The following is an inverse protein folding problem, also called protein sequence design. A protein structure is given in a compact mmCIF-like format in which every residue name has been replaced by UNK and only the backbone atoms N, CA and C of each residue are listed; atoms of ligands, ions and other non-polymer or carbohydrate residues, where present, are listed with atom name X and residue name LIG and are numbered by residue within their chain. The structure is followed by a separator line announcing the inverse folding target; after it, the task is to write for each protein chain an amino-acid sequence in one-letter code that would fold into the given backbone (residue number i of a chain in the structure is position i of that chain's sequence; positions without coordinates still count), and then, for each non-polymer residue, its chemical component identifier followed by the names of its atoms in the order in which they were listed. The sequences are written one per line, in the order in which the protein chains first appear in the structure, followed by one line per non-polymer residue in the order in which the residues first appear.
data_IF_034718737117
#
_entry.id   IF_034718737117
#
_cell.length_a   1.000
_cell.length_b   1.000
_cell.length_c   1.000
_cell.angle_alpha   90.00
_cell.angle_beta   90.00
_cell.angle_gamma   90.00
#
_symmetry.space_group_name_H-M   'P 1'
#
loop_
_entity.id
_entity.type
_entity.pdbx_description
1 polymer ?
#
# COMPACT_ATOMS: atom_id res chain seq x y z
N UNK A 1 -0.57 -33.53 28.97
CA UNK A 1 -1.50 -34.30 28.59
C UNK A 1 -2.57 -33.22 27.81
N UNK A 2 -2.48 -34.01 26.28
CA UNK A 2 -3.38 -33.39 25.37
C UNK A 2 -4.94 -33.13 25.89
N UNK A 3 -5.50 -32.31 25.73
CA UNK A 3 -7.11 -32.54 25.78
C UNK A 3 -7.26 -33.46 24.93
N UNK A 4 -8.09 -34.99 25.52
CA UNK A 4 -8.92 -36.13 24.84
C UNK A 4 -9.98 -35.14 23.92
N UNK A 5 -9.80 -35.25 22.51
CA UNK A 5 -11.27 -34.61 21.80
C UNK A 5 -10.84 -33.39 20.73
N UNK A 6 -9.42 -33.15 20.51
CA UNK A 6 -9.37 -33.13 19.14
C UNK A 6 -9.64 -33.98 18.05
N UNK A 7 -10.06 -33.70 16.56
CA UNK A 7 -9.97 -35.02 15.84
C UNK A 7 -8.47 -35.00 15.56
N UNK A 8 -8.52 -35.75 15.06
CA UNK A 8 -7.18 -36.48 14.52
C UNK A 8 -6.95 -35.80 13.15
N UNK A 9 -5.62 -34.56 13.22
CA UNK A 9 -5.76 -33.87 11.88
C UNK A 9 -6.01 -34.75 10.36
N UNK A 10 -7.07 -34.33 10.05
CA UNK A 10 -7.27 -34.49 8.51
C UNK A 10 -6.28 -33.73 7.77
N UNK A 11 -4.81 -33.81 8.41
CA UNK A 11 -3.96 -33.65 7.77
C UNK A 11 -3.96 -35.03 6.77
N UNK A 12 -4.58 -34.73 4.99
CA UNK A 12 -4.11 -35.74 4.06
C UNK A 12 -2.80 -35.73 4.27
N UNK A 13 -2.11 -36.76 4.75
CA UNK A 13 -1.11 -36.90 4.91
C UNK A 13 -0.14 -36.21 3.44
N UNK A 14 1.42 -35.27 4.07
CA UNK A 14 1.98 -34.99 3.25
C UNK A 14 3.16 -35.82 2.98
N UNK A 15 2.88 -36.84 2.27
CA UNK A 15 3.79 -37.69 1.58
C UNK A 15 4.97 -36.73 1.13
N UNK A 16 6.03 -37.07 2.26
CA UNK A 16 7.62 -36.26 2.67
C UNK A 16 8.03 -36.26 0.84
N UNK A 17 7.95 -36.49 0.10
CA UNK A 17 8.14 -36.48 -1.52
C UNK A 17 7.06 -36.09 -2.22
N UNK A 18 6.22 -35.75 -2.23
CA UNK A 18 5.62 -34.68 -3.24
C UNK A 18 5.74 -33.05 -2.85
N UNK A 19 6.67 -32.88 -3.86
CA UNK A 19 6.58 -31.51 -4.65
C UNK A 19 5.38 -31.21 -4.95
N UNK A 20 4.83 -30.24 -4.25
CA UNK A 20 3.50 -29.48 -5.06
C UNK A 20 4.12 -28.24 -5.78
N UNK A 21 4.33 -28.70 -7.34
CA UNK A 21 4.30 -27.59 -8.29
C UNK A 21 2.85 -27.18 -8.55
N UNK A 22 2.76 -25.59 -8.29
CA UNK A 22 1.73 -24.81 -8.36
C UNK A 22 2.60 -23.48 -9.32
N UNK A 23 1.71 -23.45 -10.12
CA UNK A 23 2.22 -22.04 -11.39
C UNK A 23 1.48 -21.26 -11.44
N UNK A 24 1.98 -20.25 -11.23
CA UNK A 24 0.69 -18.59 -10.97
C UNK A 24 2.02 -18.68 -12.28
N UNK A 25 1.06 -17.67 -13.51
CA UNK A 25 1.33 -16.79 -14.64
C UNK A 25 0.87 -15.46 -13.99
N UNK A 26 1.78 -14.30 -14.22
CA UNK A 26 0.85 -12.95 -14.41
C UNK A 26 1.51 -12.29 -15.52
N UNK A 27 0.82 -12.15 -16.25
CA UNK A 27 1.55 -11.18 -17.47
C UNK A 27 0.90 -9.55 -17.16
N UNK A 28 0.90 -8.72 -17.04
CA UNK A 28 0.50 -7.03 -17.05
C UNK A 28 1.63 -5.77 -17.24
N UNK A 29 0.42 -5.19 -17.61
CA UNK A 29 1.36 -3.69 -18.06
C UNK A 29 2.01 -2.43 -17.27
N UNK A 30 3.17 -2.28 -16.66
CA UNK A 30 3.02 -1.15 -15.87
C UNK A 30 3.05 0.47 -17.19
N UNK A 31 2.35 1.68 -16.56
CA UNK A 31 2.63 2.64 -17.40
C UNK A 31 2.58 4.14 -16.84
N UNK A 32 3.21 5.27 -17.45
CA UNK A 32 3.32 6.44 -16.46
C UNK A 32 2.76 7.37 -17.88
N UNK A 33 2.37 8.46 -17.11
CA UNK A 33 1.91 9.16 -18.18
C UNK A 33 2.33 10.42 -17.16
N UNK A 34 3.22 11.84 -17.66
CA UNK A 34 3.01 13.01 -16.78
C UNK A 34 3.10 13.78 -18.21
N UNK A 35 2.71 14.97 -17.43
CA UNK A 35 2.90 16.51 -17.91
C UNK A 35 3.01 17.49 -17.26
N UNK A 36 4.26 18.64 -18.22
CA UNK A 36 4.64 19.24 -16.79
C UNK A 36 4.19 20.76 -17.41
N UNK A 37 4.13 21.49 -16.66
CA UNK A 37 3.73 23.51 -17.18
C UNK A 37 4.63 24.35 -16.67
N UNK A 38 6.06 24.90 -17.49
CA UNK A 38 6.63 25.54 -16.59
C UNK A 38 5.66 27.14 -16.73
N UNK A 39 5.19 27.65 -15.51
CA UNK A 39 4.71 29.01 -15.12
C UNK A 39 6.00 30.18 -15.68
N UNK A 40 7.27 30.05 -15.24
CA UNK A 40 8.43 31.01 -15.33
C UNK A 40 9.66 30.38 -14.68
N UNK A 41 10.39 30.54 -14.71
CA UNK A 41 12.28 29.84 -14.76
C UNK A 41 11.90 28.92 -13.48
N UNK A 42 11.39 29.78 -12.51
CA UNK A 42 11.00 29.13 -10.78
C UNK A 42 10.29 28.46 -10.41
N UNK A 43 8.56 28.37 -11.21
CA UNK A 43 7.77 27.71 -10.49
C UNK A 43 7.60 26.62 -12.22
N UNK A 44 6.78 25.73 -11.75
CA UNK A 44 6.03 24.54 -13.07
C UNK A 44 5.51 24.08 -11.92
N UNK A 45 4.12 23.44 -12.70
CA UNK A 45 3.16 22.58 -12.03
C UNK A 45 2.82 21.07 -13.05
N UNK A 46 2.71 20.25 -13.00
CA UNK A 46 2.64 19.02 -12.84
C UNK A 46 1.18 17.83 -12.40
N UNK A 47 1.17 17.48 -13.84
CA UNK A 47 0.10 16.14 -13.63
C UNK A 47 0.39 14.77 -13.89
N UNK A 48 0.41 13.83 -12.89
CA UNK A 48 0.91 12.65 -13.42
C UNK A 48 -0.22 11.70 -13.12
N UNK A 49 -0.45 10.36 -13.71
CA UNK A 49 -0.83 9.25 -13.79
C UNK A 49 0.50 8.10 -14.18
N UNK A 50 0.07 7.19 -13.28
CA UNK A 50 0.33 6.12 -13.18
C UNK A 50 -0.02 4.70 -12.71
N UNK A 51 -0.11 3.88 -13.59
CA UNK A 51 -0.47 2.10 -13.32
C UNK A 51 0.43 1.62 -12.44
N UNK A 52 0.22 0.69 -11.48
CA UNK A 52 1.15 -0.34 -10.97
C UNK A 52 0.33 -1.51 -10.58
N UNK A 53 1.14 -2.56 -10.76
CA UNK A 53 0.49 -3.78 -9.72
C UNK A 53 1.44 -4.45 -9.06
N UNK A 54 1.25 -5.64 -8.15
CA UNK A 54 1.87 -6.61 -7.88
C UNK A 54 1.51 -8.06 -8.42
N UNK A 55 2.29 -8.60 -8.40
CA UNK A 55 2.05 -10.14 -9.02
C UNK A 55 1.24 -10.69 -7.88
N UNK A 56 0.44 -12.20 -8.77
CA UNK A 56 -0.17 -12.48 -7.88
C UNK A 56 0.70 -13.82 -7.20
N UNK A 57 0.40 -14.90 -6.72
CA UNK A 57 1.09 -15.87 -6.19
C UNK A 57 0.32 -16.67 -5.94
N UNK A 58 0.97 -17.85 -5.12
CA UNK A 58 0.79 -19.35 -5.07
C UNK A 58 0.33 -18.89 -2.95
N UNK A 59 -0.40 -19.46 -2.37
CA UNK A 59 -0.55 -19.65 -1.04
C UNK A 59 0.31 -21.44 -0.89
N UNK A 60 0.85 -21.27 0.23
CA UNK A 60 1.33 -22.04 1.10
C UNK A 60 0.01 -23.63 0.96
N UNK A 61 0.61 -25.34 0.74
CA UNK A 61 -0.38 -25.97 0.85
C UNK A 61 -1.15 -26.17 2.05
N UNK A 62 -0.32 -25.81 2.81
CA UNK A 62 -1.17 -25.71 4.13
C UNK A 62 -1.72 -24.84 4.68
N UNK A 63 -1.85 -23.61 3.91
CA UNK A 63 -3.27 -22.15 4.00
C UNK A 63 -3.83 -22.66 3.17
N UNK A 64 -3.85 -23.25 1.81
CA UNK A 64 -4.50 -23.59 1.29
C UNK A 64 -5.42 -24.82 1.18
N UNK A 65 -5.13 -25.61 2.17
CA UNK A 65 -5.93 -26.68 3.14
C UNK A 65 -6.77 -26.15 3.96
N UNK A 66 -7.04 -24.73 4.29
CA UNK A 66 -7.93 -24.30 5.21
C UNK A 66 -9.01 -23.83 4.34
N UNK A 67 -10.16 -24.25 4.27
CA UNK A 67 -11.37 -23.35 3.48
C UNK A 67 -11.74 -21.65 2.90
N UNK A 68 -10.82 -21.22 4.08
CA UNK A 68 -10.51 -20.05 3.99
C UNK A 68 -9.46 -19.07 2.96
N UNK A 69 -8.52 -19.96 2.63
CA UNK A 69 -7.41 -19.42 2.05
C UNK A 69 -7.40 -20.22 0.35
N UNK A 70 -7.25 -19.54 -0.48
CA UNK A 70 -7.24 -20.42 -2.15
C UNK A 70 -5.96 -20.70 -1.91
N UNK A 71 -5.75 -21.62 -3.02
CA UNK A 71 -4.32 -22.50 -3.95
C UNK A 71 -3.85 -20.95 -4.61
N UNK A 72 -4.15 -20.14 -5.28
CA UNK A 72 -3.72 -18.91 -5.24
C UNK A 72 -4.26 -17.76 -5.21
N UNK A 73 -3.75 -16.39 -5.20
CA UNK A 73 -4.72 -15.15 -5.01
C UNK A 73 -3.75 -14.28 -6.07
N UNK A 74 -4.81 -13.38 -6.81
CA UNK A 74 -4.60 -12.91 -7.94
C UNK A 74 -3.93 -11.68 -7.73
N UNK A 75 -3.40 -10.94 -9.10
CA UNK A 75 -2.50 -9.68 -8.54
C UNK A 75 -3.36 -8.69 -8.39
N UNK A 76 -2.85 -7.67 -7.69
CA UNK A 76 -3.48 -6.55 -7.51
C UNK A 76 -3.13 -5.19 -8.33
N UNK A 77 -3.82 -4.12 -8.15
CA UNK A 77 -3.42 -2.72 -9.07
C UNK A 77 -3.85 -1.44 -8.17
N UNK A 78 -2.75 -0.86 -8.56
CA UNK A 78 -2.68 0.35 -8.10
C UNK A 78 -3.03 1.51 -9.16
N UNK A 79 -3.52 2.72 -9.25
CA UNK A 79 -3.74 3.85 -10.18
C UNK A 79 -3.72 4.92 -9.23
N UNK A 80 -2.80 5.62 -9.70
CA UNK A 80 -2.36 6.84 -8.66
C UNK A 80 -2.31 7.96 -9.76
N UNK A 81 -2.93 9.51 -9.30
CA UNK A 81 -3.06 10.48 -9.64
C UNK A 81 -2.14 11.73 -9.20
N UNK A 82 -1.59 12.56 -9.55
CA UNK A 82 -0.89 13.51 -8.72
C UNK A 82 -1.20 14.72 -9.69
N UNK A 83 -1.45 16.27 -8.95
CA UNK A 83 -0.79 17.05 -9.68
C UNK A 83 -0.24 17.89 -8.21
N UNK A 84 0.59 18.44 -9.06
CA UNK A 84 1.69 18.92 -8.01
C UNK A 84 2.30 20.63 -8.52
N UNK A 85 3.01 21.08 -7.65
CA UNK A 85 3.22 22.67 -8.18
C UNK A 85 5.00 22.74 -6.98
N UNK A 86 6.17 22.89 -8.07
CA UNK A 86 6.94 23.08 -7.69
C UNK A 86 7.82 24.14 -7.64
N UNK A 87 7.96 25.12 -7.06
CA UNK A 87 8.84 26.30 -6.67
C UNK A 87 9.25 27.01 -6.18
N UNK A 88 10.29 28.19 -6.54
CA UNK A 88 11.37 28.91 -6.12
C UNK A 88 11.09 29.58 -5.84
N UNK A 89 11.46 30.46 -4.44
CA UNK A 89 11.28 31.50 -4.59
C UNK A 89 12.83 32.42 -3.75
N UNK A 90 12.68 33.79 -3.91
CA UNK A 90 13.96 34.91 -3.10
C UNK A 90 15.02 34.16 -3.34
N UNK A 91 15.36 34.40 -5.33
CA UNK A 91 16.77 33.78 -5.67
C UNK A 91 17.07 32.76 -5.16
N UNK A 92 15.67 31.59 -5.44
CA UNK A 92 16.27 30.25 -5.03
C UNK A 92 16.27 30.11 -3.07
N UNK A 93 16.43 31.24 -2.08
CA UNK A 93 16.47 30.52 -1.10
C UNK A 93 15.63 29.68 -0.24
N UNK A 94 14.23 29.83 -0.96
CA UNK A 94 12.87 29.22 -0.42
C UNK A 94 12.40 28.40 -1.29
N UNK A 95 12.62 27.17 -1.34
CA UNK A 95 11.96 26.09 -1.93
C UNK A 95 10.38 25.67 -1.23
N UNK A 96 9.46 25.79 -1.95
CA UNK A 96 7.87 25.00 -1.56
C UNK A 96 6.96 24.53 -2.73
N UNK A 97 7.56 23.47 -2.34
CA UNK A 97 6.71 22.14 -3.22
C UNK A 97 5.32 21.64 -2.63
N UNK A 98 4.51 21.60 -2.99
CA UNK A 98 2.90 21.07 -3.03
C UNK A 98 2.49 20.20 -3.97
N UNK A 99 2.36 19.22 -3.52
CA UNK A 99 1.67 18.24 -4.53
C UNK A 99 0.08 17.78 -4.03
N UNK A 100 -1.08 17.19 -4.41
CA UNK A 100 -2.17 16.73 -4.02
C UNK A 100 -1.82 15.26 -4.85
N UNK A 101 -2.35 13.92 -4.15
CA UNK A 101 -2.59 12.71 -4.81
C UNK A 101 -4.22 12.07 -4.65
N UNK A 102 -4.09 11.11 -5.59
CA UNK A 102 -5.22 10.07 -5.15
C UNK A 102 -4.66 9.27 -5.55
N UNK A 103 -4.85 7.82 -4.80
CA UNK A 103 -4.43 6.42 -4.85
C UNK A 103 -5.84 5.64 -4.72
N UNK A 104 -6.39 4.90 -5.97
CA UNK A 104 -6.54 3.75 -5.82
C UNK A 104 -6.24 2.44 -5.95
N UNK A 105 -6.90 1.49 -5.16
CA UNK A 105 -5.85 -0.02 -5.37
C UNK A 105 -7.27 -0.86 -4.94
N UNK A 106 -7.30 -1.92 -6.19
CA UNK A 106 -8.21 -2.83 -6.69
C UNK A 106 -7.35 -4.19 -6.48
N UNK A 107 -8.37 -4.82 -5.83
CA UNK A 107 -8.07 -6.47 -5.48
C UNK A 107 -7.44 -6.81 -4.68
N UNK A 108 -6.73 -5.91 -3.78
CA UNK A 108 -5.42 -5.81 -2.92
C UNK A 108 -5.46 -6.88 -1.96
N UNK A 109 -3.98 -6.94 -2.12
CA UNK A 109 -3.60 -8.31 -1.59
C UNK A 109 -3.25 -8.23 -0.05
N UNK A 110 -4.42 -8.93 0.80
CA UNK A 110 -3.76 -8.87 2.20
C UNK A 110 -3.74 -10.55 2.50
N UNK A 111 -2.63 -9.83 3.97
CA UNK A 111 -2.33 -11.10 4.75
C UNK A 111 -3.82 -11.72 5.58
N UNK A 112 -3.87 -13.32 5.36
CA UNK A 112 -5.28 -13.43 6.15
C UNK A 112 -4.69 -14.61 7.16
N UNK A 113 -4.92 -14.60 8.32
CA UNK A 113 -4.61 -15.57 9.07
C UNK A 113 -5.85 -16.75 9.70
N UNK A 114 -5.82 -17.75 9.33
CA UNK A 114 -6.46 -19.20 9.42
C UNK A 114 -6.30 -19.83 10.79
N UNK A 115 -7.08 -20.20 11.11
CA UNK A 115 -6.70 -21.38 12.39
C UNK A 115 -7.36 -21.53 13.90
N UNK A 116 -7.29 -22.29 14.12
CA UNK A 116 -8.57 -22.97 15.62
C UNK A 116 -7.27 -23.12 16.44
N UNK A 117 -7.45 -22.86 17.48
CA UNK A 117 -6.34 -22.99 18.83
C UNK A 117 -4.74 -22.23 19.07
N UNK A 118 -3.81 -23.51 18.38
CA UNK A 118 -2.49 -22.72 18.79
C UNK A 118 -1.80 -23.08 17.39
N UNK A 119 -2.98 -23.14 16.56
CA UNK A 119 -2.21 -23.17 15.26
C UNK A 119 -2.64 -22.15 14.09
N UNK A 120 -1.82 -21.08 13.86
CA UNK A 120 -2.15 -20.00 12.76
C UNK A 120 -1.49 -20.86 11.42
N UNK A 121 -2.35 -20.52 10.53
CA UNK A 121 -1.76 -20.45 9.33
C UNK A 121 -1.60 -19.05 8.45
N UNK A 122 -0.79 -18.83 7.95
CA UNK A 122 -1.00 -17.34 7.20
C UNK A 122 -0.58 -17.88 5.28
N UNK A 123 -2.06 -16.84 4.80
CA UNK A 123 -1.99 -16.93 3.47
C UNK A 123 -2.04 -15.61 3.11
N UNK A 124 -2.74 -15.36 1.77
CA UNK A 124 -2.56 -14.48 0.94
C UNK A 124 -4.12 -14.44 0.33
N UNK A 125 -5.15 -13.21 0.61
CA UNK A 125 -6.10 -13.10 -0.38
C UNK A 125 -6.24 -11.87 -0.98
N UNK A 126 -7.12 -11.73 -1.78
CA UNK A 126 -7.37 -11.11 -2.52
C UNK A 126 -8.75 -10.29 -1.67
N UNK A 127 -8.36 -9.15 -1.29
CA UNK A 127 -9.65 -7.91 -0.55
C UNK A 127 -10.17 -7.35 -1.43
N UNK A 128 -11.23 -6.34 -1.29
CA UNK A 128 -11.79 -5.26 -2.54
C UNK A 128 -11.10 -4.43 -2.84
N UNK A 129 -11.45 -2.81 -2.56
CA UNK A 129 -10.56 -1.92 -2.93
C UNK A 129 -10.75 -1.07 -1.80
N UNK A 130 -9.30 -0.17 -1.94
CA UNK A 130 -9.15 1.02 -1.50
C UNK A 130 -8.65 2.14 -1.86
N UNK A 131 -8.59 3.32 -1.27
CA UNK A 131 -8.40 4.66 -1.74
C UNK A 131 -7.72 5.44 -0.31
N UNK A 132 -6.79 6.05 -1.03
CA UNK A 132 -5.61 7.03 -0.38
C UNK A 132 -5.61 8.22 -0.95
N UNK A 133 -5.84 9.04 -0.69
CA UNK A 133 -5.97 10.94 -0.88
C UNK A 133 -5.72 11.53 -0.13
N UNK A 134 -5.05 12.83 -0.09
CA UNK A 134 -4.32 13.70 0.00
C UNK A 134 -3.24 14.61 -0.04
N UNK A 135 -2.90 15.60 0.79
CA UNK A 135 -1.96 16.84 0.26
C UNK A 135 -0.30 16.93 0.82
N UNK A 136 0.69 16.76 0.21
CA UNK A 136 1.86 16.74 0.51
C UNK A 136 2.54 18.00 0.32
N UNK A 137 3.35 18.27 1.56
CA UNK A 137 4.08 19.73 1.34
C UNK A 137 5.51 19.60 1.92
N UNK A 138 6.19 19.98 0.82
CA UNK A 138 7.85 20.47 1.23
C UNK A 138 8.39 21.85 1.43
N UNK A 139 8.93 22.17 2.00
CA UNK A 139 9.74 23.73 2.42
C UNK A 139 10.79 23.05 2.89
N UNK A 140 11.79 24.30 1.99
CA UNK A 140 13.12 24.05 2.16
C UNK A 140 13.55 25.89 2.15
N UNK A 141 14.21 26.31 3.03
CA UNK A 141 14.45 28.16 3.28
C UNK A 141 15.79 27.82 3.93
N UNK A 142 16.55 28.99 3.31
CA UNK A 142 17.75 29.04 3.38
C UNK A 142 17.66 30.57 4.28
N UNK A 143 17.36 30.62 5.52
CA UNK A 143 17.66 31.96 5.99
C UNK A 143 18.48 32.97 5.87
N UNK A 144 19.48 32.21 6.06
CA UNK A 144 21.14 33.24 5.97
C UNK A 144 22.11 32.30 5.63
N UNK A 145 23.59 32.42 5.43
CA UNK A 145 24.10 31.86 4.33
C UNK A 145 24.66 30.62 5.38
N UNK A 146 24.28 30.44 6.39
CA UNK A 146 24.81 29.34 7.64
C UNK A 146 23.64 28.65 8.04
N UNK A 147 22.31 29.61 8.37
CA UNK A 147 20.78 28.90 8.91
C UNK A 147 20.29 28.11 7.92
N UNK A 148 20.01 26.76 7.88
CA UNK A 148 18.81 26.29 7.09
C UNK A 148 17.67 25.86 7.76
N UNK A 149 16.57 25.99 6.95
CA UNK A 149 14.90 25.52 8.19
C UNK A 149 14.25 24.25 6.62
N UNK A 150 14.43 23.19 7.13
CA UNK A 150 13.21 22.23 6.53
C UNK A 150 12.20 21.56 7.15
N UNK A 151 11.29 21.66 5.93
CA UNK A 151 10.08 20.86 6.66
C UNK A 151 9.24 19.96 5.69
N UNK A 152 8.36 19.43 6.13
CA UNK A 152 7.76 18.47 5.49
C UNK A 152 6.21 18.04 5.93
N UNK A 153 5.26 18.09 5.17
CA UNK A 153 3.99 17.62 6.18
C UNK A 153 3.32 16.78 5.10
N UNK A 154 2.83 15.51 5.19
CA UNK A 154 1.69 15.04 4.62
C UNK A 154 0.10 15.16 5.43
N UNK A 155 -0.96 15.40 4.83
CA UNK A 155 -2.27 15.36 5.53
C UNK A 155 -3.00 13.75 4.10
N UNK A 156 -3.02 12.77 5.04
CA UNK A 156 -3.80 11.94 3.83
C UNK A 156 -5.01 10.80 4.75
N UNK A 157 -5.96 10.99 4.30
CA UNK A 157 -7.42 9.97 4.11
C UNK A 157 -7.28 8.67 3.51
N UNK A 158 -6.75 7.67 4.22
CA UNK A 158 -6.59 6.14 3.52
C UNK A 158 -7.73 5.44 4.10
N UNK A 159 -8.84 4.67 3.33
CA UNK A 159 -10.04 4.12 4.14
C UNK A 159 -10.29 2.65 2.82
N UNK A 160 -10.85 1.80 3.27
CA UNK A 160 -11.29 1.14 2.15
C UNK A 160 -12.41 1.53 1.62
N UNK A 161 -13.21 1.29 0.07
CA UNK A 161 -14.07 2.03 -0.38
C UNK A 161 -15.56 1.19 -0.64
N UNK A 162 -14.69 -0.14 -0.17
CA UNK A 162 -16.11 -1.23 -0.24
C UNK A 162 -15.97 -2.00 0.93
N UNK A 163 -17.64 -2.67 1.19
CA UNK A 163 -17.30 -3.55 2.59
C UNK A 163 -16.67 -4.83 2.31
N UNK A 164 -16.26 -5.59 2.67
CA UNK A 164 -15.28 -6.96 2.61
C UNK A 164 -15.00 -7.59 4.00
N UNK A 165 -15.53 -8.78 3.46
CA UNK A 165 -15.85 -9.84 4.56
C UNK A 165 -14.84 -10.92 4.51
N UNK A 166 -13.56 -11.19 4.97
CA UNK A 166 -12.80 -11.70 4.96
C UNK A 166 -12.93 -13.62 5.12
N UNK A 167 -12.53 -14.42 4.86
CA UNK A 167 -13.04 -15.67 5.33
C UNK A 167 -12.78 -16.14 6.56
N UNK A 168 -11.54 -15.23 7.33
CA UNK A 168 -12.28 -15.84 9.20
C UNK A 168 -13.16 -14.74 9.45
N UNK A 169 -14.16 -13.78 8.71
CA UNK A 169 -15.04 -12.96 9.20
C UNK A 169 -15.04 -11.95 9.88
N UNK A 170 -13.73 -11.48 9.32
CA UNK A 170 -13.61 -10.04 10.28
C UNK A 170 -14.12 -9.27 9.03
N UNK A 171 -14.66 -7.89 9.37
CA UNK A 171 -15.41 -7.06 8.40
C UNK A 171 -14.89 -5.95 8.14
N UNK A 172 -14.20 -5.51 6.88
CA UNK A 172 -14.10 -4.25 6.55
C UNK A 172 -14.83 -3.32 6.16
N UNK A 173 -15.45 -2.59 6.73
CA UNK A 173 -16.35 -1.89 5.95
C UNK A 173 -16.21 -0.45 5.10
N UNK A 174 -17.14 -0.20 4.19
CA UNK A 174 -16.94 1.32 3.39
C UNK A 174 -16.61 2.32 4.62
N UNK A 175 -15.65 3.19 3.86
CA UNK A 175 -14.75 3.96 4.56
C UNK A 175 -14.18 3.62 6.46
N UNK A 176 -14.21 2.88 6.50
CA UNK A 176 -13.26 2.16 7.17
C UNK A 176 -11.62 2.80 7.31
N UNK A 177 -11.04 3.52 7.79
CA UNK A 177 -9.64 3.67 8.00
C UNK A 177 -9.08 2.38 7.49
N UNK A 178 -7.54 2.11 7.22
CA UNK A 178 -6.92 1.64 6.65
C UNK A 178 -5.99 1.74 7.92
N UNK A 179 -5.69 0.31 8.33
CA UNK A 179 -4.72 0.41 9.66
C UNK A 179 -3.08 0.80 9.47
N UNK A 180 -2.65 1.47 9.94
CA UNK A 180 -1.10 1.84 10.02
C UNK A 180 -1.06 2.71 8.95
N UNK A 181 -1.99 3.76 8.58
CA UNK A 181 -2.35 4.78 7.55
C UNK A 181 -2.48 6.19 8.57
N UNK A 182 -1.35 7.08 8.63
CA UNK A 182 -1.44 8.04 9.83
C UNK A 182 -2.37 9.31 9.14
N UNK A 183 -3.32 9.88 9.15
CA UNK A 183 -3.81 10.87 8.73
C UNK A 183 -2.58 11.82 8.46
N UNK A 184 -1.96 11.99 9.62
CA UNK A 184 -0.77 13.37 9.09
C UNK A 184 0.24 12.54 10.02
N UNK A 185 1.85 12.79 9.02
CA UNK A 185 2.60 13.23 9.09
C UNK A 185 3.40 14.32 9.02
N UNK A 186 4.58 14.55 9.57
CA UNK A 186 5.20 15.92 9.83
C UNK A 186 6.92 15.59 9.93
N UNK A 187 7.58 16.66 9.36
CA UNK A 187 9.27 16.76 10.21
C UNK A 187 9.91 18.45 9.76
N UNK A 188 10.53 18.43 11.00
CA UNK A 188 11.31 20.22 10.90
C UNK A 188 12.76 19.39 11.07
N UNK A 189 13.28 20.01 10.34
CA UNK A 189 14.79 20.52 10.51
C UNK A 189 15.29 21.73 10.81
N UNK A 190 16.44 21.71 11.34
CA UNK A 190 17.26 23.29 10.89
C UNK A 190 18.58 22.47 11.17
N UNK A 191 19.59 23.37 10.00
CA UNK A 191 20.86 23.28 9.87
C UNK A 191 21.69 24.77 10.60
N UNK A 192 22.87 23.94 10.83
CA UNK A 192 23.89 26.03 11.07
C UNK A 192 25.18 25.23 10.68
N UNK A 193 25.57 26.23 10.25
CA UNK A 193 27.00 25.58 9.30
C UNK A 193 28.19 26.50 9.79
#
# INVERSE_FOLDING_TARGET
AFPEGLPPFAGGGIEANGTMESKGKSDDTLYKVSATYKIDDDKMVYALFSHGFRIGGVNSPRAAATDEVGETYDSDYMDNYEIGLNSNWMDNRLQVNAQYFLMEWSDMQIAHWSGVGPWWVGGTVNAETAESSGLELDIKYQITDKLNISGSATFADAKFTKEYTSPGGSVYRDNMIMPNSPETKGYLGISYD
#
